data_IF_516354967416
#
_entry.id   IF_516354967416
#
_cell.length_a   1.000
_cell.length_b   1.000
_cell.length_c   1.000
_cell.angle_alpha   90.00
_cell.angle_beta   90.00
_cell.angle_gamma   90.00
#
_symmetry.space_group_name_H-M   'P 1'
#
loop_
_entity.id
_entity.type
_entity.pdbx_description
1 polymer ?
#
# COMPACT_ATOMS: atom_id res chain seq x y z
N UNK A 1 14.19 1.39 10.10
CA UNK A 1 13.98 1.18 8.74
C UNK A 1 12.56 2.27 9.11
N UNK A 2 12.54 2.82 7.83
CA UNK A 2 11.63 3.62 7.16
C UNK A 2 10.88 3.38 6.34
N UNK A 3 9.34 3.46 6.54
CA UNK A 3 8.28 2.66 5.84
C UNK A 3 7.29 4.16 5.51
N UNK A 4 6.95 4.11 4.14
CA UNK A 4 6.00 4.57 3.39
C UNK A 4 4.95 3.78 2.82
N UNK A 5 3.40 4.48 3.31
CA UNK A 5 2.02 3.63 3.21
C UNK A 5 1.64 4.52 2.57
N UNK A 6 1.36 4.13 1.23
CA UNK A 6 0.49 5.21 0.18
C UNK A 6 -1.01 4.31 0.15
N UNK A 7 -1.71 4.92 -0.22
CA UNK A 7 -3.35 4.60 -0.49
C UNK A 7 -3.98 5.52 -1.43
N UNK A 8 -4.58 4.87 -2.42
CA UNK A 8 -5.05 5.48 -3.47
C UNK A 8 -6.83 5.98 -3.14
N UNK A 9 -7.27 6.19 -3.91
CA UNK A 9 -8.67 7.11 -4.23
C UNK A 9 -9.59 6.36 -3.02
N UNK A 10 -10.77 6.80 -2.65
CA UNK A 10 -11.43 5.85 -1.76
C UNK A 10 -10.94 5.78 -0.55
N UNK A 11 -9.55 5.49 -0.25
CA UNK A 11 -8.82 5.23 0.91
C UNK A 11 -9.89 6.04 2.32
N UNK A 12 -9.80 6.92 1.31
CA UNK A 12 -10.30 8.21 2.79
C UNK A 12 -11.63 7.86 3.73
N UNK A 13 -12.45 7.26 2.70
CA UNK A 13 -13.79 6.60 2.70
C UNK A 13 -14.08 5.35 3.66
N UNK A 14 -13.42 4.83 3.96
CA UNK A 14 -13.44 3.80 4.66
C UNK A 14 -14.27 3.82 5.77
N UNK A 15 -15.19 2.79 6.13
CA UNK A 15 -15.85 2.88 7.69
C UNK A 15 -16.99 3.46 7.04
N UNK A 16 -17.20 4.23 6.09
CA UNK A 16 -18.59 4.70 4.89
C UNK A 16 -18.92 4.15 4.11
N UNK A 17 -17.58 3.58 3.06
CA UNK A 17 -17.76 3.00 1.50
C UNK A 17 -18.35 1.29 1.67
N UNK A 18 -19.00 0.40 1.59
CA UNK A 18 -19.14 -0.54 1.22
C UNK A 18 -18.70 -1.44 2.46
N UNK A 19 -19.70 -1.44 3.42
CA UNK A 19 -19.29 -1.88 5.05
C UNK A 19 -18.96 -3.63 4.65
N UNK A 20 -20.24 -3.80 3.32
CA UNK A 20 -19.63 -5.54 3.07
C UNK A 20 -18.67 -6.08 2.59
N UNK A 21 -18.13 -4.86 1.91
CA UNK A 21 -16.49 -5.33 1.42
C UNK A 21 -15.81 -5.22 1.99
N UNK A 22 -15.52 -3.89 2.87
CA UNK A 22 -14.65 -3.26 3.62
C UNK A 22 -14.59 -2.79 5.22
N UNK A 23 -15.65 -3.47 5.82
CA UNK A 23 -15.98 -3.45 6.79
C UNK A 23 -16.55 -2.40 7.58
N UNK A 24 -16.22 -2.03 8.57
CA UNK A 24 -16.56 -0.53 9.27
C UNK A 24 -15.51 0.30 9.95
N UNK A 25 -14.29 -0.42 9.90
CA UNK A 25 -12.89 0.13 10.68
C UNK A 25 -12.63 1.41 9.42
N UNK A 26 -12.35 2.62 10.14
CA UNK A 26 -11.91 4.42 9.38
C UNK A 26 -10.71 4.13 9.14
N UNK A 27 -10.12 4.82 8.17
CA UNK A 27 -8.57 5.00 8.03
C UNK A 27 -7.98 5.56 8.95
N UNK A 28 -8.73 6.09 9.76
CA UNK A 28 -7.79 6.03 10.99
C UNK A 28 -7.59 5.34 11.63
N UNK A 29 -8.66 4.30 11.82
CA UNK A 29 -8.38 2.93 12.63
C UNK A 29 -6.82 2.15 11.91
N UNK A 30 -7.36 2.45 10.40
CA UNK A 30 -6.20 1.45 9.58
C UNK A 30 -4.53 2.33 10.35
N UNK A 31 -4.13 3.78 9.95
CA UNK A 31 -3.45 4.00 9.88
C UNK A 31 -2.91 4.21 11.62
N UNK A 32 -3.61 3.58 12.53
CA UNK A 32 -3.45 3.71 13.92
C UNK A 32 -2.87 1.85 14.22
N UNK A 33 -3.54 1.29 13.60
CA UNK A 33 -3.14 -0.31 13.72
C UNK A 33 -1.54 -0.16 13.12
N UNK A 34 -1.59 0.27 12.27
CA UNK A 34 -0.63 0.27 11.13
C UNK A 34 0.77 0.60 11.84
N UNK A 35 0.37 2.14 12.63
CA UNK A 35 1.68 3.12 13.51
C UNK A 35 1.84 2.05 14.60
N UNK A 36 0.71 1.36 15.62
CA UNK A 36 1.59 0.33 16.34
C UNK A 36 1.92 -0.78 16.23
N UNK A 37 2.12 -1.50 15.38
CA UNK A 37 2.54 -2.75 15.01
C UNK A 37 4.15 -2.04 14.39
N UNK A 38 4.36 -0.98 13.87
CA UNK A 38 5.60 -0.75 12.98
C UNK A 38 6.45 -0.05 14.43
N UNK A 39 5.50 0.90 15.24
CA UNK A 39 6.44 0.95 16.58
C UNK A 39 6.70 -0.35 17.55
N UNK A 40 6.00 -1.72 17.77
CA UNK A 40 6.33 -2.95 18.20
C UNK A 40 8.06 -3.12 17.49
N UNK A 41 7.86 -2.94 16.08
CA UNK A 41 8.77 -3.52 15.10
C UNK A 41 10.12 -3.20 14.95
N UNK A 42 9.97 -1.68 15.90
CA UNK A 42 11.01 -0.57 15.93
C UNK A 42 10.89 -0.04 14.58
N UNK A 43 10.07 0.36 13.69
CA UNK A 43 10.23 0.80 12.20
C UNK A 43 9.35 2.15 12.27
N UNK A 44 10.23 2.97 11.58
CA UNK A 44 9.38 4.52 11.62
C UNK A 44 8.25 4.07 10.33
N UNK A 45 7.11 4.71 10.07
CA UNK A 45 5.83 4.16 9.64
C UNK A 45 5.24 5.85 9.27
N UNK A 46 5.38 6.50 7.87
CA UNK A 46 4.84 7.77 7.24
C UNK A 46 3.62 6.83 6.22
N UNK A 47 2.27 8.28 6.18
CA UNK A 47 1.23 7.47 5.66
C UNK A 47 0.87 8.64 4.81
N UNK A 48 0.16 8.17 3.36
CA UNK A 48 -0.48 9.33 2.19
C UNK A 48 -1.18 8.87 1.85
N UNK A 49 -1.87 9.83 1.34
CA UNK A 49 -3.46 9.10 0.86
C UNK A 49 -4.03 10.20 -0.34
N UNK A 50 -4.33 9.79 -1.14
CA UNK A 50 -4.74 10.87 -2.23
C UNK A 50 -5.90 9.66 -3.58
N UNK A 51 -6.83 10.75 -3.81
CA UNK A 51 -7.53 10.78 -4.80
C UNK A 51 -7.24 10.98 -6.23
N UNK A 52 -5.64 11.21 -6.26
CA UNK A 52 -4.85 12.34 -7.33
C UNK A 52 -4.16 11.25 -8.33
N UNK A 53 -3.98 10.64 -8.75
CA UNK A 53 -2.79 10.21 -9.90
C UNK A 53 -1.73 10.52 -9.69
N UNK A 54 -1.39 11.54 -9.93
CA UNK A 54 -0.37 12.80 -9.99
C UNK A 54 0.23 12.45 -8.51
N UNK A 55 -0.50 13.15 -7.66
CA UNK A 55 -0.20 13.17 -6.34
C UNK A 55 0.36 11.47 -5.66
N UNK A 56 0.01 10.58 -5.90
CA UNK A 56 0.50 9.51 -5.94
C UNK A 56 1.97 9.41 -6.69
N UNK A 57 1.98 9.99 -8.07
CA UNK A 57 3.27 9.28 -8.70
C UNK A 57 4.29 10.42 -7.97
N UNK A 58 4.02 11.65 -7.66
CA UNK A 58 4.55 12.84 -7.07
C UNK A 58 5.72 11.87 -5.73
N UNK A 59 4.58 11.71 -4.95
CA UNK A 59 4.72 10.71 -3.75
C UNK A 59 5.74 9.70 -3.67
N UNK A 60 5.61 8.63 -4.24
CA UNK A 60 6.69 7.58 -4.55
C UNK A 60 8.03 8.10 -5.24
N UNK A 61 8.07 9.22 -6.25
CA UNK A 61 9.37 9.92 -6.58
C UNK A 61 9.95 10.50 -5.41
N UNK A 62 9.56 11.33 -4.64
CA UNK A 62 9.67 12.17 -2.99
C UNK A 62 10.12 10.77 -2.25
N UNK A 63 9.67 9.44 -1.98
CA UNK A 63 10.30 8.21 -1.61
C UNK A 63 11.63 8.46 -1.58
N UNK A 64 12.02 8.71 -2.83
CA UNK A 64 13.45 7.98 -3.45
C UNK A 64 14.31 9.27 -2.64
N UNK A 65 14.02 10.77 -2.79
CA UNK A 65 14.55 11.23 -2.18
C UNK A 65 14.81 11.51 -0.59
N UNK A 66 13.49 10.84 0.13
CA UNK A 66 13.60 10.67 1.58
C UNK A 66 14.31 9.75 2.06
N UNK A 67 14.83 9.10 1.41
CA UNK A 67 15.65 7.40 1.40
C UNK A 67 14.61 6.89 2.51
N UNK A 68 13.38 6.43 1.63
CA UNK A 68 12.41 5.26 2.32
C UNK A 68 13.00 4.16 1.82
N UNK A 69 13.01 3.03 2.80
CA UNK A 69 13.33 1.96 2.75
C UNK A 69 12.66 0.66 2.59
N UNK A 70 11.28 1.22 2.30
CA UNK A 70 10.01 -0.07 1.85
C UNK A 70 8.73 0.61 1.34
N UNK A 71 8.28 0.49 0.76
CA UNK A 71 6.81 1.17 0.55
C UNK A 71 5.48 -0.12 0.84
N UNK A 72 4.49 0.33 1.50
CA UNK A 72 2.93 -0.39 1.38
C UNK A 72 2.09 0.22 -0.06
N UNK A 73 2.19 -0.26 -0.70
CA UNK A 73 1.10 0.58 -1.73
C UNK A 73 -0.27 -0.55 -1.66
N UNK A 74 -1.69 0.35 -1.96
CA UNK A 74 -2.97 -0.09 -2.34
C UNK A 74 -3.09 1.59 -3.14
N UNK A 75 -2.92 0.57 -4.64
CA UNK A 75 -3.55 1.89 -5.28
C UNK A 75 -4.97 2.08 -5.63
N UNK A 76 -5.53 1.32 -5.05
CA UNK A 76 -7.54 0.78 -5.26
C UNK A 76 -7.84 1.07 -6.61
N UNK A 77 -8.87 1.62 -6.98
CA UNK A 77 -9.10 1.60 -8.16
C UNK A 77 -7.87 1.96 -9.51
N UNK A 78 -6.79 2.81 -9.43
CA UNK A 78 -5.68 2.39 -10.23
C UNK A 78 -4.88 1.34 -10.70
N UNK A 79 -5.24 0.52 -9.74
CA UNK A 79 -4.18 -0.96 -9.61
C UNK A 79 -4.60 -1.10 -11.11
N UNK A 80 -5.90 -1.44 -11.46
CA UNK A 80 -6.60 -1.88 -12.67
C UNK A 80 -6.44 -0.88 -14.00
N UNK A 81 -6.02 0.21 -13.95
CA UNK A 81 -5.63 1.47 -15.12
C UNK A 81 -4.06 2.28 -15.31
N UNK A 82 -3.53 2.14 -14.52
CA UNK A 82 -2.22 3.30 -14.17
C UNK A 82 -1.10 2.05 -14.34
N UNK A 83 -0.83 3.20 -15.92
CA UNK A 83 0.66 2.46 -16.37
C UNK A 83 1.93 3.73 -15.33
N UNK A 84 1.36 4.62 -15.16
CA UNK A 84 2.17 5.48 -14.31
C UNK A 84 2.14 5.58 -13.25
N UNK A 85 1.79 4.67 -12.13
CA UNK A 85 1.96 4.71 -11.29
C UNK A 85 2.92 2.95 -10.95
N UNK A 86 3.02 1.82 -11.55
CA UNK A 86 3.77 1.05 -12.29
C UNK A 86 5.11 1.63 -12.56
N UNK A 87 5.43 2.13 -13.47
CA UNK A 87 6.70 3.19 -14.34
C UNK A 87 7.14 4.07 -13.02
N UNK A 88 6.44 4.34 -11.90
CA UNK A 88 7.21 4.87 -10.79
C UNK A 88 7.67 4.46 -10.01
N UNK A 89 6.89 3.36 -9.28
CA UNK A 89 7.52 2.27 -8.60
C UNK A 89 9.17 1.76 -9.29
N UNK A 90 8.99 1.40 -10.73
CA UNK A 90 9.91 0.97 -11.14
C UNK A 90 11.06 1.92 -11.11
N UNK A 91 10.74 3.23 -11.29
CA UNK A 91 12.19 3.95 -11.53
C UNK A 91 12.65 4.41 -10.10
N UNK A 92 12.35 4.44 -8.52
CA UNK A 92 12.71 4.48 -7.65
C UNK A 92 13.38 3.25 -6.85
N UNK A 93 13.31 2.36 -7.28
CA UNK A 93 13.47 0.82 -7.04
C UNK A 93 13.19 0.58 -5.44
N UNK A 94 12.85 1.32 -5.06
CA UNK A 94 12.54 0.78 -3.42
C UNK A 94 11.59 -0.38 -3.46
N UNK A 95 11.91 -1.39 -2.39
CA UNK A 95 11.16 -2.61 -2.23
C UNK A 95 9.62 -2.36 -1.87
N UNK A 96 8.69 -2.60 -2.39
CA UNK A 96 7.42 -2.20 -2.76
C UNK A 96 6.55 -3.46 -2.50
N UNK A 97 5.87 -3.35 -1.62
CA UNK A 97 4.17 -4.61 -1.05
C UNK A 97 3.13 -4.05 -1.81
N UNK A 98 2.45 -4.35 -2.89
CA UNK A 98 0.97 -4.10 -3.02
C UNK A 98 -0.11 -5.07 -1.88
N UNK A 99 -0.86 -4.53 -1.66
CA UNK A 99 -2.16 -4.84 -0.43
C UNK A 99 -3.17 -4.13 -1.56
N UNK A 100 -4.02 -5.24 -0.97
CA UNK A 100 -5.53 -5.12 -1.38
C UNK A 100 -6.34 -5.88 -0.13
N UNK A 101 -7.26 -4.44 0.10
CA UNK A 101 -8.04 -4.98 1.44
C UNK A 101 -9.20 -6.69 1.42
N UNK A 102 -9.49 -6.12 -0.29
CA UNK A 102 -10.59 -7.35 -0.64
C UNK A 102 -9.67 -8.24 -1.95
N UNK A 103 -10.13 -9.18 -1.93
CA UNK A 103 -9.59 -10.33 -3.55
C UNK A 103 -9.93 -9.54 -4.63
N UNK A 104 -9.33 -8.84 -5.16
CA UNK A 104 -10.22 -8.25 -6.33
C UNK A 104 -10.32 -9.53 -7.26
N UNK A 105 -9.93 -10.57 -7.44
CA UNK A 105 -10.26 -11.21 -8.56
C UNK A 105 -11.53 -12.37 -7.96
N UNK A 106 -12.18 -11.69 -6.66
CA UNK A 106 -13.50 -11.96 -6.15
C UNK A 106 -14.72 -11.07 -6.90
N UNK A 107 -14.20 -9.89 -7.60
CA UNK A 107 -14.82 -9.45 -7.65
C UNK A 107 -15.23 -8.88 -9.33
N UNK A 108 -15.57 -7.79 -9.73
CA UNK A 108 -15.91 -7.65 -11.40
C UNK A 108 -14.29 -7.88 -12.03
N UNK A 109 -14.66 -8.29 -13.21
CA UNK A 109 -13.75 -8.90 -14.48
C UNK A 109 -12.63 -7.76 -14.57
N UNK A 110 -12.90 -6.64 -15.01
CA UNK A 110 -11.78 -5.40 -14.68
C UNK A 110 -10.42 -5.04 -13.96
N UNK A 111 -11.79 -5.69 -12.64
CA UNK A 111 -10.43 -5.77 -11.48
C UNK A 111 -9.75 -6.86 -11.16
N UNK A 112 -9.50 -7.62 -12.58
CA UNK A 112 -8.24 -9.10 -12.50
C UNK A 112 -6.99 -8.65 -12.56
N UNK A 113 -6.99 -7.03 -13.41
CA UNK A 113 -5.62 -6.61 -13.58
C UNK A 113 -4.89 -5.82 -12.37
N UNK A 114 -3.92 -6.14 -12.38
CA UNK A 114 -2.59 -5.24 -12.06
C UNK A 114 -1.51 -4.79 -12.36
N UNK A 115 -1.33 -3.54 -12.51
CA UNK A 115 -0.22 -3.09 -13.23
C UNK A 115 0.64 -2.95 -12.56
N UNK A 116 0.68 -2.62 -11.28
CA UNK A 116 2.01 -2.42 -10.23
C UNK A 116 2.53 -3.60 -10.20
N UNK A 117 1.93 -4.59 -10.00
CA UNK A 117 2.21 -5.70 -9.47
C UNK A 117 3.63 -6.26 -9.97
N UNK A 118 3.76 -5.96 -11.09
CA UNK A 118 4.87 -6.30 -11.80
C UNK A 118 6.22 -5.61 -11.55
N UNK A 119 6.47 -4.48 -10.08
CA UNK A 119 7.21 -3.48 -9.66
C UNK A 119 7.55 -4.14 -8.19
N UNK A 120 6.39 -4.98 -8.01
CA UNK A 120 6.20 -5.12 -6.71
C UNK A 120 7.34 -6.70 -6.01
N UNK A 121 7.29 -6.90 -4.83
CA UNK A 121 8.48 -7.88 -4.41
C UNK A 121 7.26 -9.01 -3.89
N UNK A 122 5.97 -8.17 -3.62
CA UNK A 122 5.03 -9.40 -3.27
C UNK A 122 3.41 -8.56 -3.31
N UNK A 123 2.43 -9.67 -3.46
CA UNK A 123 1.15 -8.83 -3.38
C UNK A 123 0.26 -9.75 -2.23
N UNK A 124 -0.78 -8.84 -1.49
CA UNK A 124 -0.86 -9.42 -0.54
C UNK A 124 -2.39 -8.81 -0.91
N UNK A 125 -3.53 -9.87 -0.66
CA UNK A 125 -4.88 -9.68 -1.38
C UNK A 125 -5.95 -10.46 -0.50
N UNK A 126 -7.03 -9.79 -0.15
CA UNK A 126 -8.37 -10.93 0.53
C UNK A 126 -7.76 -11.06 1.96
N UNK A 127 -7.06 -10.75 2.45
CA UNK A 127 -6.38 -10.59 3.67
C UNK A 127 -7.17 -9.66 4.67
N UNK A 128 -7.85 -8.71 4.58
CA UNK A 128 -8.82 -7.35 4.88
C UNK A 128 -7.87 -6.94 5.43
N UNK A 129 -7.53 -5.44 6.38
CA UNK A 129 -7.24 -4.65 7.06
C UNK A 129 -5.46 -5.50 7.51
N UNK A 130 -5.39 -6.29 7.86
CA UNK A 130 -4.38 -7.10 8.90
C UNK A 130 -3.80 -7.54 7.04
N UNK A 131 -3.47 -7.51 6.23
CA UNK A 131 -3.07 -7.57 5.06
C UNK A 131 -1.83 -5.94 4.91
N UNK A 132 -2.05 -5.00 5.28
CA UNK A 132 -1.04 -4.17 6.00
C UNK A 132 -0.15 -4.82 6.65
N UNK A 133 -0.78 -5.02 7.81
CA UNK A 133 0.66 -5.70 8.87
C UNK A 133 1.30 -6.91 8.23
N UNK A 134 0.90 -7.64 7.57
CA UNK A 134 1.58 -8.63 6.88
C UNK A 134 3.08 -8.04 5.90
N UNK A 135 2.65 -7.15 5.22
CA UNK A 135 3.16 -6.28 4.52
C UNK A 135 4.45 -5.53 5.17
N UNK A 136 4.01 -4.95 6.24
CA UNK A 136 4.90 -4.90 7.19
C UNK A 136 6.34 -5.68 7.42
N UNK A 137 6.04 -7.00 8.24
CA UNK A 137 6.54 -7.32 8.34
C UNK A 137 7.17 -7.43 7.59
N UNK A 138 6.64 -8.06 6.24
CA UNK A 138 7.21 -8.87 5.18
C UNK A 138 8.93 -7.41 5.05
N UNK A 139 8.35 -6.33 4.79
CA UNK A 139 9.45 -5.26 4.61
C UNK A 139 10.54 -5.34 5.65
N UNK A 140 10.23 -5.45 7.01
CA UNK A 140 10.87 -5.34 8.25
C UNK A 140 12.04 -6.58 7.97
N UNK A 141 11.72 -7.58 8.07
CA UNK A 141 12.02 -9.27 8.31
C UNK A 141 13.15 -9.04 6.79
N UNK A 142 13.08 -8.73 5.32
CA UNK A 142 13.69 -8.25 4.14
C UNK A 142 14.83 -7.12 4.78
N UNK A 143 14.60 -6.37 5.61
CA UNK A 143 15.32 -5.05 5.84
C UNK A 143 16.37 -5.73 7.19
N UNK A 144 16.30 -6.74 7.84
CA UNK A 144 16.68 -7.47 9.14
C UNK A 144 18.08 -8.40 8.21
N UNK A 145 17.80 -8.84 7.13
CA UNK A 145 18.51 -9.76 6.37
C UNK A 145 19.43 -9.54 5.67
N UNK A 146 19.32 -7.91 5.29
CA UNK A 146 20.44 -6.76 4.69
C UNK A 146 21.43 -6.55 5.31
N UNK A 147 21.22 -6.30 7.00
CA UNK A 147 22.03 -6.07 8.25
C UNK A 147 23.29 -6.91 8.24
#
# INVERSE_FOLDING_TARGET
>A
MKILVINGPNMNMLGIRQPEIYGHATYEDLKSMIAGEAERLGAEVSFFQSNHEGALVDTIQQAYFDRVDGMIINPAAYTHTSVALLDAVKAVGIPTVEVHVSDPDSREDFRHVSYIRAACIATIRGHGLPGYLEALHLLCERGEGRG
#
